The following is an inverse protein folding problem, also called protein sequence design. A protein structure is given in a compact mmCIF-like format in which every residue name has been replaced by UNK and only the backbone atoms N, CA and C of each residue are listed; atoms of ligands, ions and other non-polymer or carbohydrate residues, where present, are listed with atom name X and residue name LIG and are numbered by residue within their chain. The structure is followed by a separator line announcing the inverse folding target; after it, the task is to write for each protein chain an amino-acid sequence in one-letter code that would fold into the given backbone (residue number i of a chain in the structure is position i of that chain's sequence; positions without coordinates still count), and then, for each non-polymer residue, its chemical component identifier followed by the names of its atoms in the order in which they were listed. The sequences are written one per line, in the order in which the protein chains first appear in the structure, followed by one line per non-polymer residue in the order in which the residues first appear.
data_IF_029982041641
#
_entry.id   IF_029982041641
#
_cell.length_a   1.000
_cell.length_b   1.000
_cell.length_c   1.000
_cell.angle_alpha   90.00
_cell.angle_beta   90.00
_cell.angle_gamma   90.00
#
_symmetry.space_group_name_H-M   'P 1'
#
loop_
_entity.id
_entity.type
_entity.pdbx_description
1 polymer ?
#
# COMPACT_ATOMS: atom_id res chain seq x y z
N UNK A 1 -8.72 1.91 2.56
CA UNK A 1 -7.80 2.84 1.92
C UNK A 1 -8.14 3.77 0.89
N UNK A 2 -7.64 2.74 -0.54
CA UNK A 2 -8.02 3.61 -1.96
C UNK A 2 -9.28 4.35 -2.12
N UNK A 3 -10.49 3.46 -2.11
CA UNK A 3 -11.93 3.34 -1.93
C UNK A 3 -12.39 4.63 -1.15
N UNK A 4 -11.83 5.04 -0.02
CA UNK A 4 -11.90 6.10 0.82
C UNK A 4 -11.23 7.22 0.75
N UNK A 5 -10.78 7.25 -0.04
CA UNK A 5 -9.55 8.31 -0.52
C UNK A 5 -10.12 9.09 -1.96
N UNK A 6 -10.51 8.21 -2.74
CA UNK A 6 -11.90 8.68 -3.64
C UNK A 6 -12.79 9.58 -3.36
N UNK A 7 -13.49 8.93 -2.24
CA UNK A 7 -14.39 9.61 -1.73
C UNK A 7 -14.34 11.34 -1.31
N UNK A 8 -12.85 11.07 -0.11
CA UNK A 8 -13.22 12.11 0.70
C UNK A 8 -12.20 13.40 -0.74
N UNK A 9 -11.69 12.61 -1.20
CA UNK A 9 -11.07 14.10 -1.85
C UNK A 9 -12.02 14.22 -3.60
N UNK A 10 -13.34 14.03 -3.83
CA UNK A 10 -14.33 14.41 -4.41
C UNK A 10 -13.93 14.24 -5.69
N UNK A 11 -13.39 13.22 -5.92
CA UNK A 11 -12.19 13.38 -7.63
C UNK A 11 -13.30 12.02 -7.98
N UNK A 12 -13.03 11.54 -9.65
CA UNK A 12 -13.65 10.57 -10.19
C UNK A 12 -12.74 9.39 -10.46
N UNK A 13 -13.16 7.97 -9.89
CA UNK A 13 -12.20 6.64 -9.57
C UNK A 13 -11.02 6.54 -10.95
N UNK A 14 -11.05 7.29 -12.15
CA UNK A 14 -10.23 7.00 -13.04
C UNK A 14 -9.14 7.97 -12.85
N UNK A 15 -9.54 9.34 -12.33
CA UNK A 15 -8.51 10.49 -11.99
C UNK A 15 -7.72 9.82 -10.93
N UNK A 16 -7.90 9.12 -10.08
CA UNK A 16 -7.12 8.54 -9.21
C UNK A 16 -6.77 6.69 -9.14
N UNK A 17 -6.72 6.32 -10.61
CA UNK A 17 -6.19 4.96 -11.02
C UNK A 17 -4.96 4.59 -11.31
N UNK A 18 -3.95 5.61 -11.37
CA UNK A 18 -2.61 5.65 -11.25
C UNK A 18 -2.35 6.01 -10.12
N UNK A 19 -2.83 6.62 -9.54
CA UNK A 19 -2.33 6.74 -8.03
C UNK A 19 -2.29 5.29 -7.33
N UNK A 20 -3.80 4.68 -7.45
CA UNK A 20 -4.04 3.49 -6.55
C UNK A 20 -2.95 2.42 -7.33
N UNK A 21 -2.88 2.42 -8.92
CA UNK A 21 -2.06 1.23 -8.93
C UNK A 21 -0.78 1.56 -8.59
N UNK A 22 0.15 2.80 -8.52
CA UNK A 22 1.18 2.97 -7.62
C UNK A 22 1.55 2.96 -6.60
N UNK A 23 0.22 3.08 -5.75
CA UNK A 23 0.38 2.85 -4.24
C UNK A 23 0.38 0.94 -4.25
N UNK A 24 -0.52 0.35 -4.78
CA UNK A 24 -0.84 -1.04 -4.82
C UNK A 24 0.82 -1.56 -5.38
N UNK A 25 1.48 -0.94 -6.30
CA UNK A 25 2.69 -1.84 -6.87
C UNK A 25 3.81 -1.35 -6.05
N UNK A 26 3.72 -0.17 -5.07
CA UNK A 26 4.93 -0.12 -4.10
C UNK A 26 4.28 -0.44 -2.98
N UNK A 27 3.54 -1.06 -2.40
CA UNK A 27 3.00 -1.35 -1.02
C UNK A 27 3.94 -2.92 -1.02
N UNK A 28 3.92 -2.90 0.01
CA UNK A 28 4.84 -4.37 0.44
C UNK A 28 3.61 -5.59 0.26
N UNK A 29 4.02 -6.71 -0.32
CA UNK A 29 3.36 -7.75 -0.33
C UNK A 29 3.45 -8.70 -0.29
N UNK A 30 2.78 -9.87 1.00
CA UNK A 30 3.06 -10.40 2.01
C UNK A 30 3.62 -11.85 0.97
N UNK A 31 2.60 -12.14 -0.42
CA UNK A 31 2.90 -13.21 -1.05
C UNK A 31 4.19 -13.74 -1.80
N UNK A 32 4.65 -12.65 -1.58
CA UNK A 32 5.97 -12.39 -2.59
C UNK A 32 7.06 -11.83 -1.55
N UNK A 33 6.93 -11.73 -0.49
CA UNK A 33 7.93 -10.77 0.83
C UNK A 33 8.20 -10.02 0.30
N UNK A 34 8.09 -9.11 -1.17
CA UNK A 34 8.44 -7.82 -1.16
C UNK A 34 8.01 -7.10 -1.85
N UNK A 35 7.65 -6.10 -2.35
CA UNK A 35 7.19 -4.77 -3.19
C UNK A 35 7.41 -5.65 -4.87
N UNK A 36 5.70 -5.19 -5.56
CA UNK A 36 6.09 -5.73 -6.61
C UNK A 36 6.72 -5.06 -7.62
N UNK A 37 7.01 -3.18 -7.61
CA UNK A 37 7.84 -2.59 -8.58
C UNK A 37 8.99 -2.88 -7.76
N UNK A 38 9.79 -3.72 -6.91
CA UNK A 38 11.03 -4.27 -6.83
C UNK A 38 11.06 -5.39 -7.72
N UNK A 39 10.25 -5.86 -7.31
CA UNK A 39 10.50 -7.87 -7.90
C UNK A 39 10.70 -7.39 -9.52
N UNK A 40 9.73 -6.37 -10.21
CA UNK A 40 9.85 -6.25 -11.47
C UNK A 40 11.14 -5.23 -11.73
N UNK A 41 11.58 -4.63 -11.01
CA UNK A 41 12.70 -3.81 -11.71
C UNK A 41 14.36 -3.77 -11.02
N UNK A 42 14.26 -4.63 -9.75
CA UNK A 42 15.50 -4.88 -9.38
C UNK A 42 15.85 -3.50 -8.03
N UNK A 43 14.63 -2.68 -8.18
CA UNK A 43 15.51 -1.16 -7.53
C UNK A 43 14.20 -0.85 -6.53
N UNK A 44 14.29 0.35 -5.27
CA UNK A 44 13.03 0.73 -4.65
C UNK A 44 12.75 1.73 -5.45
N UNK A 45 11.50 2.32 -5.65
CA UNK A 45 10.76 2.94 -6.12
C UNK A 45 11.00 4.43 -5.51
N UNK A 46 11.93 6.00 -6.43
CA UNK A 46 12.42 6.49 -6.23
C UNK A 46 11.34 8.30 -5.83
N UNK A 47 10.26 7.56 -5.22
CA UNK A 47 9.13 8.59 -5.12
C UNK A 47 8.87 9.29 -4.22
N UNK A 48 8.81 10.70 -4.03
CA UNK A 48 8.23 11.40 -2.35
C UNK A 48 7.88 10.02 -1.24
N UNK A 49 6.33 9.99 -2.03
CA UNK A 49 5.88 9.12 -1.50
C UNK A 49 6.33 7.87 -1.26
N UNK A 50 7.01 7.22 -1.69
CA UNK A 50 7.97 5.82 -1.41
C UNK A 50 8.85 6.02 -0.05
N UNK A 51 8.87 6.77 0.61
CA UNK A 51 9.65 7.15 2.11
C UNK A 51 8.78 6.70 3.24
N UNK A 52 8.49 5.57 3.27
CA UNK A 52 8.01 4.91 4.48
C UNK A 52 8.64 4.45 4.88
N UNK A 53 9.61 4.73 6.14
CA UNK A 53 10.71 3.85 6.46
C UNK A 53 9.93 2.66 7.69
N UNK A 54 10.73 1.74 7.75
CA UNK A 54 10.29 0.30 7.83
C UNK A 54 9.37 0.18 9.70
N UNK A 55 9.97 1.43 10.01
CA UNK A 55 9.23 1.77 11.68
C UNK A 55 8.00 2.39 11.43
N UNK A 56 7.49 3.06 10.16
CA UNK A 56 6.12 4.12 9.82
C UNK A 56 5.52 2.82 8.95
N UNK A 57 5.92 1.02 8.78
CA UNK A 57 4.46 0.46 8.77
C UNK A 57 4.08 0.15 9.87
N UNK A 58 3.25 0.71 10.47
CA UNK A 58 1.53 0.78 11.14
C UNK A 58 1.29 -0.57 11.14
N UNK A 59 1.74 -1.18 11.93
CA UNK A 59 1.28 -2.69 11.67
C UNK A 59 -0.63 -2.74 11.79
N UNK A 60 -1.06 -2.47 10.93
CA UNK A 60 -3.40 -2.13 10.70
C UNK A 60 -3.26 -3.96 10.54
N UNK A 61 -2.46 -5.17 11.34
CA UNK A 61 -2.95 -6.32 11.70
C UNK A 61 -4.41 -6.32 11.40
N UNK A 62 -5.21 -6.67 11.08
CA UNK A 62 -6.70 -7.67 12.16
C UNK A 62 -6.47 -7.79 13.30
N UNK A 63 -7.21 -7.07 14.22
CA UNK A 63 -6.90 -7.44 15.85
C UNK A 63 -7.02 -8.99 16.19
N UNK A 64 -6.53 -9.84 16.41
CA UNK A 64 -6.38 -11.28 16.87
C UNK A 64 -7.35 -11.13 17.96
N UNK A 65 -9.01 -11.50 17.23
CA UNK A 65 -9.56 -12.73 18.42
C UNK A 65 -9.07 -13.45 18.61
N UNK A 66 -8.44 -13.68 20.21
CA UNK A 66 -8.00 -14.67 20.67
C UNK A 66 -9.79 -15.19 21.35
N UNK A 67 -9.93 -16.57 20.65
CA UNK A 67 -10.91 -17.40 21.25
C UNK A 67 -10.40 -17.99 22.65
N UNK A 68 -10.80 -17.99 23.89
CA UNK A 68 -10.96 -18.52 24.96
C UNK A 68 -11.54 -19.64 24.93
N UNK A 69 -11.27 -20.75 24.78
CA UNK A 69 -11.55 -21.91 25.13
C UNK A 69 -11.08 -22.29 26.71
#
# INVERSE_FOLDING_TARGET
MLRACVLQFGGSLEEYLPLCEFAYNNSFRASIRMLPFEALYGRPCRSAACWAKPEDAVTIGPEVVVDHT
#
